data_IF_768604996673
#
_entry.id   IF_768604996673
#
_cell.length_a   1.000
_cell.length_b   1.000
_cell.length_c   1.000
_cell.angle_alpha   90.00
_cell.angle_beta   90.00
_cell.angle_gamma   90.00
#
_symmetry.space_group_name_H-M   'P 1'
#
loop_
_entity.id
_entity.type
_entity.pdbx_description
1 polymer ?
#
# COMPACT_ATOMS: atom_id res chain seq x y z
N UNK A 1 1.07 -8.96 1.91
CA UNK A 1 -0.02 -9.44 1.54
C UNK A 1 -0.62 -9.98 3.05
N UNK A 2 0.07 -10.50 4.17
CA UNK A 2 -0.25 -11.33 5.39
C UNK A 2 -1.38 -10.13 6.11
N UNK A 3 -1.47 -8.90 5.75
CA UNK A 3 -2.45 -8.15 6.83
C UNK A 3 -3.79 -8.59 6.43
N UNK A 4 -3.43 -7.78 4.70
CA UNK A 4 -4.64 -8.46 3.82
C UNK A 4 -5.85 -9.56 4.08
N UNK A 5 -4.87 -10.86 4.05
CA UNK A 5 -5.30 -11.99 4.22
C UNK A 5 -6.02 -11.81 5.90
N UNK A 6 -4.94 -11.24 6.89
CA UNK A 6 -5.50 -10.99 7.77
C UNK A 6 -7.12 -10.55 8.32
N UNK A 7 -7.22 -9.34 7.56
CA UNK A 7 -8.49 -8.19 7.05
C UNK A 7 -9.22 -9.18 6.82
N UNK A 8 -9.16 -10.36 5.63
CA UNK A 8 -10.45 -11.20 5.09
C UNK A 8 -10.53 -11.97 6.21
N UNK A 9 -9.77 -12.56 6.82
CA UNK A 9 -10.32 -13.74 7.80
C UNK A 9 -10.94 -13.00 9.11
N UNK A 10 -10.38 -11.99 9.71
CA UNK A 10 -11.25 -11.86 10.97
C UNK A 10 -12.13 -10.73 10.55
N UNK A 11 -11.92 -9.42 9.70
CA UNK A 11 -13.31 -8.39 9.75
C UNK A 11 -14.58 -9.07 9.49
N UNK A 12 -14.99 -9.93 8.59
CA UNK A 12 -16.28 -10.27 8.32
C UNK A 12 -16.92 -10.73 9.57
N UNK A 13 -16.21 -11.52 10.36
CA UNK A 13 -17.16 -12.05 12.00
C UNK A 13 -17.70 -10.31 12.46
N UNK A 14 -17.42 -9.27 12.25
CA UNK A 14 -17.27 -7.97 12.66
C UNK A 14 -17.95 -7.26 12.04
N UNK A 15 -18.66 -7.75 10.97
CA UNK A 15 -19.34 -6.39 10.27
C UNK A 15 -20.37 -6.68 11.10
N UNK A 16 -21.15 -7.68 11.62
CA UNK A 16 -22.45 -6.85 12.36
C UNK A 16 -22.56 -5.94 13.21
N UNK A 17 -21.30 -5.57 13.66
CA UNK A 17 -21.41 -4.30 14.97
C UNK A 17 -20.60 -3.21 14.07
N UNK A 18 -21.19 -2.11 13.67
CA UNK A 18 -20.17 -0.82 12.89
C UNK A 18 -18.81 -0.47 14.18
N UNK A 19 -18.74 -0.78 15.17
CA UNK A 19 -18.04 -0.15 16.32
C UNK A 19 -17.43 -1.00 16.39
N UNK A 20 -17.35 -2.34 16.28
CA UNK A 20 -16.01 -3.64 16.35
C UNK A 20 -15.36 -3.52 14.85
N UNK A 21 -16.69 -3.59 13.64
CA UNK A 21 -15.53 -3.93 12.28
C UNK A 21 -14.81 -2.53 12.54
N UNK A 22 -14.90 -1.55 13.20
CA UNK A 22 -14.15 -0.19 12.36
C UNK A 22 -12.94 -0.13 13.48
N UNK A 23 -12.94 -0.61 14.72
CA UNK A 23 -11.76 -0.84 15.97
C UNK A 23 -10.86 -1.91 15.33
N UNK A 24 -11.29 -3.16 14.85
CA UNK A 24 -10.89 -4.47 13.91
C UNK A 24 -9.76 -3.61 12.38
N UNK A 25 -10.26 -2.71 11.70
CA UNK A 25 -9.93 -1.87 10.91
C UNK A 25 -8.64 -1.44 11.43
N UNK A 26 -8.99 -0.64 12.29
CA UNK A 26 -7.92 0.23 12.58
C UNK A 26 -6.24 -0.12 13.11
N UNK A 27 -7.13 -1.41 13.83
CA UNK A 27 -5.76 -2.09 14.60
C UNK A 27 -5.20 -3.42 13.40
N UNK A 28 -5.95 -3.60 12.39
CA UNK A 28 -5.37 -4.42 11.29
C UNK A 28 -4.40 -2.87 10.00
N UNK A 29 -4.90 -1.75 10.25
CA UNK A 29 -4.17 -0.64 9.34
C UNK A 29 -2.70 -0.02 10.34
N UNK A 30 -3.31 0.04 11.66
CA UNK A 30 -1.93 0.03 12.87
C UNK A 30 -0.59 -0.91 12.33
N UNK A 31 -1.25 -1.94 12.62
CA UNK A 31 -0.38 -3.07 12.46
C UNK A 31 0.37 -3.02 11.31
N UNK A 32 -0.22 -2.76 9.95
CA UNK A 32 0.15 -2.42 8.90
C UNK A 32 1.15 -1.70 8.33
N UNK A 33 1.26 -0.56 9.16
CA UNK A 33 1.49 0.59 9.49
C UNK A 33 3.01 0.14 10.09
N UNK A 34 3.29 -0.30 11.43
CA UNK A 34 4.17 -0.30 12.03
C UNK A 34 5.39 -1.87 11.45
N UNK A 35 4.57 -2.26 10.53
CA UNK A 35 5.67 -3.39 9.44
C UNK A 35 5.64 -2.28 8.46
N UNK A 36 5.17 -2.18 7.87
CA UNK A 36 5.55 -1.10 6.80
C UNK A 36 6.62 -0.15 7.44
N UNK A 37 6.83 0.64 8.74
CA UNK A 37 8.06 1.17 9.24
C UNK A 37 9.28 0.22 9.53
N UNK A 38 8.69 -0.85 9.78
CA UNK A 38 10.12 -1.86 9.79
C UNK A 38 10.52 -2.10 8.12
N UNK A 39 9.45 -2.82 7.55
CA UNK A 39 10.11 -2.68 5.61
C UNK A 39 10.78 -1.67 5.37
N UNK A 40 10.18 -0.35 5.32
CA UNK A 40 10.94 1.22 5.65
C UNK A 40 12.07 0.92 6.12
N UNK A 41 12.45 1.17 7.27
CA UNK A 41 13.87 1.05 7.55
C UNK A 41 14.31 0.46 7.35
N UNK A 42 14.55 -1.03 7.15
CA UNK A 42 15.29 -1.91 6.69
C UNK A 42 15.59 -1.90 5.10
N UNK A 43 15.09 -1.41 4.04
CA UNK A 43 15.10 -1.11 2.95
C UNK A 43 15.68 -0.30 2.88
N UNK A 44 15.65 1.07 3.95
CA UNK A 44 16.85 1.95 3.35
C UNK A 44 18.02 1.69 4.33
N UNK A 45 18.50 0.82 5.55
CA UNK A 45 19.31 0.36 5.87
C UNK A 45 20.19 -0.35 4.84
N UNK A 46 19.66 -1.58 4.76
CA UNK A 46 20.48 -2.54 4.46
C UNK A 46 21.28 -2.01 2.91
N UNK A 47 20.44 -1.51 1.86
CA UNK A 47 21.43 -0.95 0.40
C UNK A 47 22.43 -0.43 0.88
N UNK A 48 22.35 0.64 1.73
CA UNK A 48 23.54 1.64 2.23
C UNK A 48 24.60 1.25 3.14
N UNK A 49 24.50 0.66 3.81
CA UNK A 49 25.56 -0.27 4.97
C UNK A 49 25.83 -1.59 4.11
N UNK A 50 25.28 -2.03 3.96
CA UNK A 50 25.39 -4.13 3.48
C UNK A 50 25.37 -3.90 2.24
N UNK A 51 25.57 -3.27 0.79
CA UNK A 51 25.31 -3.52 -0.48
C UNK A 51 25.90 -4.44 -0.60
N UNK A 52 27.16 -4.92 -0.37
CA UNK A 52 28.25 -5.99 -0.78
C UNK A 52 27.85 -7.35 -0.21
N UNK A 53 27.02 -7.62 0.44
CA UNK A 53 26.37 -8.40 0.91
C UNK A 53 25.41 -9.29 -0.24
N UNK A 54 25.03 -8.16 -1.13
CA UNK A 54 24.34 -9.15 -2.27
C UNK A 54 24.85 -8.82 -3.77
N UNK A 55 25.92 -8.10 -3.89
CA UNK A 55 26.53 -7.92 -4.66
C UNK A 55 28.17 -7.90 -5.25
N UNK A 56 29.08 -7.92 -5.47
CA UNK A 56 30.81 -7.66 -5.51
C UNK A 56 30.08 -6.28 -7.08
N UNK A 57 29.22 -6.27 -7.66
CA UNK A 57 29.13 -5.50 -8.76
C UNK A 57 29.39 -3.57 -7.98
N UNK A 58 30.21 -3.14 -8.02
CA UNK A 58 30.47 -1.82 -7.63
C UNK A 58 29.02 -0.70 -8.59
N UNK A 59 28.58 -0.92 -9.45
CA UNK A 59 27.82 0.11 -9.78
C UNK A 59 26.70 -0.87 -9.53
N UNK A 60 26.07 -1.83 -9.43
CA UNK A 60 25.32 -2.61 -8.86
C UNK A 60 24.85 -1.65 -7.16
N UNK A 61 25.94 -1.85 -6.66
CA UNK A 61 26.14 -1.57 -4.96
C UNK A 61 25.75 0.34 -5.22
N UNK A 62 25.81 0.92 -5.96
CA UNK A 62 25.61 2.37 -5.93
C UNK A 62 24.24 2.56 -6.41
N UNK A 63 23.93 2.10 -7.23
CA UNK A 63 22.15 1.97 -7.80
C UNK A 63 21.22 1.34 -6.58
N UNK A 64 21.59 0.44 -5.71
CA UNK A 64 21.17 0.34 -4.67
C UNK A 64 20.90 1.20 -3.72
N UNK A 65 22.15 1.95 -3.49
CA UNK A 65 21.86 3.14 -2.36
C UNK A 65 20.70 4.19 -3.16
N UNK A 66 21.11 4.37 -4.34
CA UNK A 66 20.39 5.76 -4.63
C UNK A 66 18.82 5.29 -4.95
N UNK A 67 18.62 3.77 -5.15
CA UNK A 67 17.24 3.74 -5.61
C UNK A 67 16.41 3.51 -3.70
N UNK A 68 17.29 3.48 -2.32
CA UNK A 68 16.70 3.39 -0.91
C UNK A 68 15.91 4.27 -0.35
N UNK A 69 16.23 5.60 -0.78
CA UNK A 69 14.89 6.30 -0.04
C UNK A 69 13.41 6.18 -0.41
N UNK A 70 13.41 5.78 -1.90
CA UNK A 70 12.18 5.95 -2.96
C UNK A 70 11.51 4.81 -2.85
N UNK A 71 12.18 3.56 -2.88
CA UNK A 71 12.00 2.14 -2.49
C UNK A 71 11.71 1.91 -0.94
N UNK A 72 11.93 2.61 0.37
CA UNK A 72 11.51 2.92 1.13
C UNK A 72 10.14 3.27 1.74
N UNK A 73 10.03 4.65 0.80
CA UNK A 73 8.76 5.15 0.80
C UNK A 73 7.63 4.48 0.52
N UNK A 74 8.18 3.33 -0.72
CA UNK A 74 7.17 2.96 -1.73
C UNK A 74 6.62 1.61 -1.28
N UNK A 75 7.65 0.89 -0.25
CA UNK A 75 7.49 -0.20 0.78
C UNK A 75 6.51 0.54 1.92
N UNK A 76 6.41 1.48 2.82
CA UNK A 76 6.04 2.24 3.96
C UNK A 76 4.64 2.07 3.21
N UNK A 77 4.15 2.88 2.09
CA UNK A 77 2.84 3.14 1.31
C UNK A 77 1.91 1.49 1.20
N UNK A 78 3.20 0.67 0.69
CA UNK A 78 2.74 -0.57 0.23
C UNK A 78 1.63 -1.03 1.12
N UNK A 79 2.21 -1.51 2.18
CA UNK A 79 2.08 -2.13 3.46
C UNK A 79 0.77 -1.78 3.98
N UNK A 80 0.23 -0.46 3.84
CA UNK A 80 -0.57 0.21 4.37
C UNK A 80 -1.92 0.36 3.13
N UNK A 81 -1.94 0.60 2.09
CA UNK A 81 -2.72 0.45 0.72
C UNK A 81 -3.28 -0.93 0.93
N UNK A 82 -2.25 -1.86 1.27
CA UNK A 82 -2.76 -3.64 1.38
C UNK A 82 -4.11 -3.88 1.99
N UNK A 83 -3.28 -3.37 3.52
CA UNK A 83 -3.91 -3.91 4.69
C UNK A 83 -5.58 -2.74 4.59
N UNK A 84 -5.21 -1.70 3.43
CA UNK A 84 -7.03 -1.24 3.36
C UNK A 84 -7.70 -1.02 2.43
N UNK A 85 -7.16 -2.23 1.41
CA UNK A 85 -7.58 -2.91 0.38
C UNK A 85 -8.23 -4.31 1.22
N UNK A 86 -7.70 -5.12 1.84
CA UNK A 86 -8.14 -6.36 3.08
C UNK A 86 -9.34 -5.98 2.99
N UNK A 87 -9.29 -4.85 4.25
CA UNK A 87 -10.87 -4.52 5.03
C UNK A 87 -11.67 -4.07 3.63
N UNK A 88 -11.59 -3.76 2.12
CA UNK A 88 -12.90 -2.88 1.31
C UNK A 88 -12.87 -4.81 0.60
N UNK A 89 -12.00 -5.72 0.79
CA UNK A 89 -12.57 -7.08 0.53
C UNK A 89 -13.30 -7.75 1.12
N UNK A 90 -12.85 -7.97 2.64
CA UNK A 90 -13.66 -8.59 3.49
C UNK A 90 -15.07 -7.80 3.39
N UNK A 91 -15.02 -6.19 3.45
CA UNK A 91 -16.58 -5.71 3.19
C UNK A 91 -17.31 -6.15 1.55
N UNK A 92 -16.56 -7.04 0.64
CA UNK A 92 -17.10 -7.37 -0.32
C UNK A 92 -17.30 -6.19 -1.36
N UNK A 93 -16.55 -5.01 -1.50
CA UNK A 93 -16.66 -3.80 -2.34
C UNK A 93 -15.83 -3.88 -2.97
N UNK A 94 -15.90 -4.83 -3.83
CA UNK A 94 -15.17 -5.48 -5.01
C UNK A 94 -15.26 -4.39 -6.29
N UNK A 95 -16.29 -4.21 -6.41
CA UNK A 95 -17.08 -3.22 -7.76
C UNK A 95 -15.92 -1.82 -7.07
N UNK A 96 -16.21 -1.42 -6.20
CA UNK A 96 -15.30 0.07 -6.00
C UNK A 96 -13.95 -0.15 -6.33
N UNK A 97 -13.46 -0.91 -6.08
CA UNK A 97 -12.04 -1.62 -6.13
C UNK A 97 -11.67 -1.66 -7.47
N UNK A 98 -12.21 -2.58 -8.67
CA UNK A 98 -12.45 -2.68 -10.11
C UNK A 98 -12.07 -1.63 -10.76
N UNK A 99 -13.36 -0.49 -10.09
CA UNK A 99 -13.17 1.05 -10.82
C UNK A 99 -12.21 2.35 -10.89
N UNK A 100 -11.93 1.93 -9.31
CA UNK A 100 -10.64 3.25 -8.76
C UNK A 100 -9.44 2.43 -9.09
N UNK A 101 -8.88 1.12 -9.20
CA UNK A 101 -7.43 0.83 -10.08
C UNK A 101 -7.64 1.25 -11.08
N UNK A 102 -8.24 1.04 -12.02
CA UNK A 102 -8.02 1.05 -13.36
C UNK A 102 -7.58 2.77 -13.98
N UNK A 103 -8.14 4.25 -13.05
CA UNK A 103 -7.32 5.19 -13.00
C UNK A 103 -6.49 5.61 -12.51
N UNK A 104 -6.02 4.59 -11.50
CA UNK A 104 -5.16 4.61 -10.81
C UNK A 104 -3.78 4.04 -11.76
N UNK A 105 -4.06 3.08 -12.46
CA UNK A 105 -3.05 2.18 -12.86
C UNK A 105 -2.50 3.19 -14.42
N UNK A 106 -3.47 3.76 -14.98
CA UNK A 106 -3.56 4.93 -15.50
C UNK A 106 -3.08 6.49 -15.28
N UNK A 107 -2.85 6.53 -14.34
CA UNK A 107 -2.06 7.61 -13.55
C UNK A 107 -0.75 7.15 -13.03
N UNK A 108 -0.32 6.05 -13.02
CA UNK A 108 1.13 5.67 -12.13
C UNK A 108 2.03 5.43 -13.44
N UNK A 109 0.83 4.84 -14.83
CA UNK A 109 1.94 4.71 -15.94
C UNK A 109 2.00 6.16 -16.70
N UNK A 110 1.38 7.40 -16.52
CA UNK A 110 1.31 8.76 -17.02
C UNK A 110 2.75 9.13 -16.07
N UNK A 111 2.58 8.85 -14.61
CA UNK A 111 3.91 9.63 -13.83
C UNK A 111 4.97 8.89 -14.16
N UNK A 112 5.36 7.18 -14.28
CA UNK A 112 6.18 6.79 -15.09
C UNK A 112 6.93 7.64 -15.98
N UNK A 113 5.48 8.06 -17.24
CA UNK A 113 6.56 8.41 -18.33
C UNK A 113 7.30 9.81 -18.24
N UNK A 114 6.15 10.33 -17.36
CA UNK A 114 6.57 11.83 -16.61
C UNK A 114 8.33 11.65 -15.93
N UNK A 115 8.30 11.16 -15.25
CA UNK A 115 9.56 11.09 -14.09
C UNK A 115 10.70 9.99 -15.00
N UNK A 116 10.91 9.29 -16.36
CA UNK A 116 11.67 8.96 -17.46
C UNK A 116 12.06 10.20 -17.93
N UNK A 117 11.22 10.89 -18.61
CA UNK A 117 11.35 12.53 -19.41
C UNK A 117 11.94 13.08 -18.51
N UNK A 118 11.74 13.43 -17.16
CA UNK A 118 12.67 14.48 -16.11
C UNK A 118 14.14 13.95 -15.94
N UNK A 119 14.23 12.49 -16.29
CA UNK A 119 16.15 12.15 -15.86
C UNK A 119 15.84 11.74 -14.99
N UNK A 120 15.04 10.72 -14.01
CA UNK A 120 14.94 10.30 -12.70
C UNK A 120 15.48 8.49 -12.41
N UNK A 121 15.59 8.28 -14.04
CA UNK A 121 16.96 6.90 -14.34
C UNK A 121 15.95 6.09 -13.80
N UNK A 122 16.33 4.92 -13.38
CA UNK A 122 15.98 3.78 -12.83
C UNK A 122 14.80 4.27 -11.20
N UNK A 123 15.00 5.38 -10.93
CA UNK A 123 14.45 5.75 -9.96
C UNK A 123 13.05 6.09 -9.92
N UNK A 124 12.95 6.24 -11.24
CA UNK A 124 10.96 6.62 -11.84
C UNK A 124 9.97 5.79 -11.81
N UNK A 125 10.78 4.23 -11.85
CA UNK A 125 10.29 3.01 -11.54
C UNK A 125 9.32 2.91 -9.78
N UNK A 126 9.91 3.20 -9.22
CA UNK A 126 9.83 3.20 -7.86
C UNK A 126 9.47 4.31 -7.11
N UNK A 127 9.25 5.96 -7.52
CA UNK A 127 8.23 6.86 -8.03
C UNK A 127 6.60 6.64 -8.68
N UNK A 128 6.54 6.05 -9.37
CA UNK A 128 5.60 5.40 -9.94
C UNK A 128 5.02 4.79 -9.02
N UNK A 129 5.53 3.56 -8.69
CA UNK A 129 5.47 2.18 -7.40
C UNK A 129 4.28 3.43 -6.37
N UNK A 130 5.32 4.25 -5.86
CA UNK A 130 5.06 4.70 -4.53
C UNK A 130 4.02 5.96 -4.79
N UNK A 131 3.63 6.80 -5.78
CA UNK A 131 2.55 7.64 -6.54
C UNK A 131 1.60 6.32 -6.35
N UNK A 132 1.65 4.94 -7.21
CA UNK A 132 0.31 4.07 -7.00
C UNK A 132 -0.29 3.86 -6.12
N UNK A 133 1.00 3.12 -4.82
CA UNK A 133 0.52 2.88 -3.47
C UNK A 133 -0.13 4.18 -2.77
N UNK A 134 0.26 5.24 -2.97
CA UNK A 134 -0.56 6.74 -2.17
C UNK A 134 -1.88 6.64 -2.62
N UNK A 135 -2.03 6.60 -4.10
CA UNK A 135 -3.02 7.41 -4.57
C UNK A 135 -4.36 5.57 -4.02
N UNK A 136 -3.81 4.54 -4.20
CA UNK A 136 -4.57 3.50 -3.75
C UNK A 136 -4.95 3.88 -2.12
N UNK A 137 -3.82 3.84 -1.61
CA UNK A 137 -4.05 4.63 0.08
C UNK A 137 -5.15 5.48 0.15
N UNK A 138 -5.01 6.40 -0.64
CA UNK A 138 -5.95 8.10 -0.41
C UNK A 138 -7.19 7.27 -0.43
N UNK A 139 -7.48 6.71 -1.78
CA UNK A 139 -9.04 5.96 -2.51
C UNK A 139 -9.51 5.09 -1.70
N UNK A 140 -8.63 4.55 -0.69
CA UNK A 140 -9.46 3.01 -0.10
C UNK A 140 -9.54 3.71 1.18
N UNK A 141 -9.20 4.57 1.92
CA UNK A 141 -9.23 4.86 3.38
C UNK A 141 -10.40 5.89 3.11
N UNK A 142 -10.34 7.03 2.11
CA UNK A 142 -11.49 7.70 1.65
C UNK A 142 -12.84 7.08 1.82
N UNK A 143 -12.80 5.55 1.04
CA UNK A 143 -14.15 5.09 0.71
C UNK A 143 -14.45 4.45 2.31
N UNK A 144 -13.26 3.25 3.17
CA UNK A 144 -13.81 3.20 4.41
C UNK A 144 -13.83 4.09 5.03
N UNK A 145 -14.15 4.93 5.09
CA UNK A 145 -14.22 6.71 6.09
C UNK A 145 -15.62 7.26 5.96
N UNK A 146 -16.21 7.29 4.42
CA UNK A 146 -17.28 7.56 3.79
C UNK A 146 -18.38 6.86 4.21
N UNK A 147 -19.84 7.44 4.44
CA UNK A 147 -20.91 7.34 4.69
C UNK A 147 -21.28 5.57 3.97
N UNK A 148 -21.07 5.71 2.66
CA UNK A 148 -20.82 4.07 1.65
C UNK A 148 -20.36 3.24 1.85
N UNK A 149 -19.34 3.34 3.25
CA UNK A 149 -18.32 2.35 3.66
C UNK A 149 -18.90 0.84 4.02
N UNK A 150 -18.51 0.26 3.48
CA UNK A 150 -18.38 -1.42 3.35
C UNK A 150 -18.96 -2.00 4.98
N UNK A 151 -18.22 -0.94 5.62
CA UNK A 151 -18.01 -1.69 6.83
C UNK A 151 -19.41 -1.23 7.68
N UNK A 152 -20.21 -0.38 6.88
CA UNK A 152 -21.73 0.46 7.89
C UNK A 152 -22.85 -0.36 7.32
N UNK A 153 -22.45 -1.03 5.57
CA UNK A 153 -24.23 -1.31 5.17
C UNK A 153 -24.61 -2.56 5.33
N UNK A 154 -23.63 -3.19 5.73
CA UNK A 154 -24.34 -5.01 5.95
C UNK A 154 -25.34 -4.79 7.17
N UNK A 155 -25.01 -4.20 8.01
CA UNK A 155 -26.25 -3.47 9.09
C UNK A 155 -27.79 -3.22 8.42
N UNK A 156 -27.79 -2.93 7.61
CA UNK A 156 -29.06 -2.60 6.53
C UNK A 156 -29.86 -3.73 6.01
N UNK A 157 -29.53 -4.64 5.63
CA UNK A 157 -29.37 -5.59 5.05
C UNK A 157 -29.97 -7.07 6.12
N UNK A 158 -30.44 -6.92 7.01
CA UNK A 158 -30.95 -7.69 8.20
C UNK A 158 -32.07 -6.90 8.65
#
# INVERSE_FOLDING_TARGET
DGVSQAAQTFLPAQLGDETRAFEMAKRLLLAALCIGCFSAVFSRIVPVYFPYSFTTDSTVAALMKEISPVSSLALLLHTSSMASEGCLLAGRDTKFMSMAYVPNALLAWIGLGFTLKAGFGIQAAWFALAQFHFVRLSVNSWRLLSRQSPLRKQLKED
#
